data_IF_125990944580
#
_entry.id   IF_125990944580
#
_cell.length_a   1.000
_cell.length_b   1.000
_cell.length_c   1.000
_cell.angle_alpha   90.00
_cell.angle_beta   90.00
_cell.angle_gamma   90.00
#
_symmetry.space_group_name_H-M   'P 1'
#
loop_
_entity.id
_entity.type
_entity.pdbx_description
1 polymer ?
#
# COMPACT_ATOMS: atom_id res chain seq x y z
N UNK A 1 -9.44 33.75 -37.02
CA UNK A 1 -8.97 33.86 -35.61
C UNK A 1 -10.49 34.22 -35.49
N UNK A 2 -11.44 33.65 -33.98
CA UNK A 2 -12.48 34.43 -33.63
C UNK A 2 -12.36 35.71 -32.58
N UNK A 3 -13.05 36.31 -32.68
CA UNK A 3 -12.88 37.53 -31.52
C UNK A 3 -13.38 37.55 -30.43
N UNK A 4 -12.60 37.67 -29.06
CA UNK A 4 -13.19 37.25 -27.51
C UNK A 4 -14.17 37.74 -27.43
N UNK A 5 -14.69 39.00 -27.79
CA UNK A 5 -15.21 39.70 -27.35
C UNK A 5 -16.76 38.89 -27.78
N UNK A 6 -17.07 38.66 -28.99
CA UNK A 6 -17.99 37.71 -29.82
C UNK A 6 -18.27 36.83 -29.01
N UNK A 7 -16.91 35.85 -28.05
CA UNK A 7 -17.35 34.67 -27.27
C UNK A 7 -17.85 34.57 -26.45
N UNK A 8 -17.45 35.67 -25.72
CA UNK A 8 -18.07 36.54 -24.34
C UNK A 8 -19.47 37.27 -24.28
N UNK A 9 -19.81 37.28 -24.90
CA UNK A 9 -21.02 37.95 -25.40
C UNK A 9 -22.24 36.27 -25.64
N UNK A 10 -21.47 36.08 -26.47
CA UNK A 10 -22.67 34.68 -26.84
C UNK A 10 -22.97 34.26 -25.20
N UNK A 11 -21.13 33.67 -24.68
CA UNK A 11 -21.30 32.81 -23.73
C UNK A 11 -22.35 33.46 -22.72
N UNK A 12 -22.05 34.75 -22.07
CA UNK A 12 -22.92 35.69 -21.49
C UNK A 12 -24.34 35.66 -21.85
N UNK A 13 -25.00 35.76 -23.17
CA UNK A 13 -26.19 35.57 -23.76
C UNK A 13 -26.91 34.06 -22.98
N UNK A 14 -26.09 32.46 -23.42
CA UNK A 14 -26.55 31.56 -23.07
C UNK A 14 -26.51 31.58 -21.63
N UNK A 15 -26.06 32.18 -20.76
CA UNK A 15 -26.13 32.14 -19.30
C UNK A 15 -27.34 33.06 -18.77
N UNK A 16 -27.68 34.16 -19.80
CA UNK A 16 -28.71 34.91 -19.56
C UNK A 16 -29.57 33.73 -19.24
N UNK A 17 -30.33 32.80 -20.43
CA UNK A 17 -31.48 32.38 -20.33
C UNK A 17 -31.82 31.35 -19.25
N UNK A 18 -32.87 31.59 -19.11
CA UNK A 18 -33.77 30.66 -17.45
C UNK A 18 -34.71 29.87 -17.80
N UNK A 19 -34.75 28.83 -17.04
CA UNK A 19 -36.23 28.11 -17.11
C UNK A 19 -35.47 27.44 -17.89
N UNK A 20 -36.98 26.45 -18.37
CA UNK A 20 -36.72 25.47 -19.27
C UNK A 20 -35.59 25.78 -20.64
N UNK A 21 -35.13 26.63 -20.61
CA UNK A 21 -34.38 27.19 -21.86
C UNK A 21 -32.59 27.73 -21.36
N UNK A 22 -33.10 26.98 -20.04
CA UNK A 22 -31.19 27.32 -19.53
C UNK A 22 -30.57 25.84 -19.90
N UNK A 23 -29.31 26.76 -20.25
CA UNK A 23 -28.68 25.69 -20.89
C UNK A 23 -27.11 25.66 -20.45
N UNK A 24 -26.30 24.44 -20.10
CA UNK A 24 -24.78 24.64 -19.32
C UNK A 24 -23.83 25.53 -20.44
N UNK A 25 -23.49 26.31 -20.72
CA UNK A 25 -22.61 27.09 -21.43
C UNK A 25 -21.27 26.11 -21.53
N UNK A 26 -21.32 25.57 -22.97
CA UNK A 26 -20.45 24.30 -23.73
C UNK A 26 -19.44 25.22 -24.86
N UNK A 27 -18.54 24.86 -25.20
CA UNK A 27 -17.55 25.40 -26.37
C UNK A 27 -18.47 24.94 -27.54
N UNK A 28 -19.03 23.96 -27.40
CA UNK A 28 -19.80 23.69 -28.62
C UNK A 28 -21.20 24.47 -29.00
N UNK A 29 -21.71 24.79 -27.81
CA UNK A 29 -22.67 25.73 -27.72
C UNK A 29 -22.49 27.18 -27.82
N UNK A 30 -21.37 27.63 -27.37
CA UNK A 30 -21.06 28.92 -28.15
C UNK A 30 -20.35 29.07 -29.61
N UNK A 31 -19.82 28.17 -29.90
CA UNK A 31 -19.25 27.94 -31.31
C UNK A 31 -20.70 27.87 -32.10
N UNK A 32 -21.33 27.00 -31.98
CA UNK A 32 -22.90 26.62 -32.76
C UNK A 32 -23.47 28.05 -32.52
N UNK A 33 -23.50 29.29 -32.17
CA UNK A 33 -24.01 30.54 -31.77
C UNK A 33 -23.26 31.58 -32.58
N UNK A 34 -21.70 31.28 -32.84
CA UNK A 34 -20.97 32.31 -33.07
C UNK A 34 -21.34 32.37 -34.89
N UNK A 35 -21.14 33.84 -35.40
CA UNK A 35 -21.74 33.77 -36.55
C UNK A 35 -20.41 33.31 -37.55
N UNK A 36 -19.06 32.99 -37.07
CA UNK A 36 -17.89 32.64 -37.79
C UNK A 36 -17.98 31.34 -36.95
N UNK A 37 -17.97 30.19 -37.12
CA UNK A 37 -17.72 29.20 -36.41
C UNK A 37 -16.08 28.54 -36.51
N UNK A 38 -15.76 29.35 -35.80
CA UNK A 38 -14.34 28.96 -35.24
C UNK A 38 -13.79 27.40 -34.81
N UNK A 39 -12.59 27.23 -34.84
CA UNK A 39 -11.99 25.98 -34.25
C UNK A 39 -12.22 25.96 -32.64
N UNK A 40 -12.26 24.62 -32.49
CA UNK A 40 -12.40 24.03 -30.77
C UNK A 40 -11.10 24.58 -30.35
N UNK A 41 -10.17 24.49 -30.59
CA UNK A 41 -8.81 25.28 -30.55
C UNK A 41 -9.09 26.44 -29.73
N UNK A 42 -9.34 27.35 -30.53
CA UNK A 42 -9.20 28.68 -30.56
C UNK A 42 -10.58 28.99 -29.72
N UNK A 43 -11.55 28.67 -29.29
CA UNK A 43 -12.97 28.97 -28.52
C UNK A 43 -12.34 28.64 -27.29
N UNK A 44 -11.97 27.46 -27.00
CA UNK A 44 -11.87 26.90 -25.93
C UNK A 44 -11.20 27.61 -24.67
N UNK A 45 -9.64 28.14 -25.35
CA UNK A 45 -9.33 28.68 -23.96
C UNK A 45 -10.07 30.06 -23.90
N UNK A 46 -10.89 30.62 -24.74
CA UNK A 46 -11.43 31.79 -24.27
C UNK A 46 -13.18 31.44 -23.74
N UNK A 47 -13.43 30.53 -23.67
CA UNK A 47 -14.31 30.00 -23.00
C UNK A 47 -13.90 29.79 -21.54
N UNK A 48 -12.90 29.55 -21.73
CA UNK A 48 -12.04 28.83 -20.36
C UNK A 48 -12.10 30.11 -19.84
N UNK A 49 -11.56 30.82 -19.87
CA UNK A 49 -11.07 32.41 -19.54
C UNK A 49 -12.52 33.15 -18.95
N UNK A 50 -13.58 32.96 -19.86
CA UNK A 50 -14.79 33.46 -19.19
C UNK A 50 -15.11 32.91 -18.13
N UNK A 51 -15.04 31.76 -18.05
CA UNK A 51 -15.74 30.88 -17.21
C UNK A 51 -15.01 30.81 -15.29
N UNK A 52 -14.10 31.01 -15.48
CA UNK A 52 -12.98 31.81 -14.77
C UNK A 52 -13.19 33.05 -14.49
N UNK A 53 -13.20 34.08 -14.90
CA UNK A 53 -14.11 35.31 -14.94
C UNK A 53 -15.16 35.66 -14.49
N UNK A 54 -15.82 34.81 -15.03
CA UNK A 54 -17.59 34.82 -14.43
C UNK A 54 -17.51 34.20 -13.42
N UNK A 55 -17.04 33.85 -12.53
CA UNK A 55 -17.20 32.44 -11.70
C UNK A 55 -18.21 31.23 -12.01
N UNK A 56 -18.19 30.90 -13.39
CA UNK A 56 -19.48 30.26 -13.88
C UNK A 56 -19.54 28.52 -13.47
N UNK A 57 -20.62 28.24 -12.53
CA UNK A 57 -20.90 27.01 -11.55
C UNK A 57 -21.80 26.70 -12.31
N UNK A 58 -22.24 25.49 -13.03
CA UNK A 58 -23.30 25.09 -14.42
C UNK A 58 -23.85 24.38 -13.59
N UNK A 59 -23.29 23.78 -11.96
CA UNK A 59 -24.26 22.84 -11.45
C UNK A 59 -25.37 23.94 -10.31
N UNK A 60 -24.72 24.85 -10.20
CA UNK A 60 -25.50 26.08 -9.26
C UNK A 60 -26.30 26.58 -9.90
N UNK A 61 -26.13 27.54 -11.40
CA UNK A 61 -26.97 27.90 -12.27
C UNK A 61 -28.16 27.41 -12.76
N UNK A 62 -27.86 26.10 -13.27
CA UNK A 62 -29.08 24.89 -13.78
C UNK A 62 -29.98 24.79 -12.20
N UNK A 63 -29.54 24.41 -11.28
CA UNK A 63 -30.17 24.62 -10.24
C UNK A 63 -31.89 25.51 -9.64
N UNK A 64 -31.36 26.67 -10.91
CA UNK A 64 -32.54 27.48 -10.34
C UNK A 64 -32.28 28.01 -9.28
N UNK A 65 -31.43 28.18 -8.25
CA UNK A 65 -31.78 28.83 -6.79
C UNK A 65 -32.03 30.11 -6.29
N UNK A 66 -32.31 30.64 -5.91
CA UNK A 66 -32.59 31.74 -5.98
C UNK A 66 -31.11 32.57 -5.66
N UNK A 67 -30.79 34.00 -6.30
CA UNK A 67 -29.72 34.79 -6.56
C UNK A 67 -28.72 34.89 -5.28
N UNK A 68 -29.59 35.34 -4.38
CA UNK A 68 -29.06 35.35 -2.91
C UNK A 68 -28.65 33.71 -2.35
N UNK A 69 -28.85 32.84 -2.45
CA UNK A 69 -28.33 31.44 -2.17
C UNK A 69 -27.38 31.18 -2.54
N UNK A 70 -27.05 31.52 -4.05
CA UNK A 70 -26.30 30.48 -5.01
C UNK A 70 -24.79 31.37 -5.01
N UNK A 71 -25.22 32.80 -4.35
CA UNK A 71 -23.95 34.19 -3.78
C UNK A 71 -23.72 33.58 -2.68
N UNK A 72 -24.17 32.73 -1.67
CA UNK A 72 -24.13 32.30 -0.20
C UNK A 72 -23.15 31.38 -0.43
N UNK A 73 -23.75 29.85 -1.45
CA UNK A 73 -23.49 28.86 -1.39
C UNK A 73 -21.78 29.06 -1.90
N UNK A 74 -21.76 30.00 -3.18
CA UNK A 74 -20.71 30.07 -3.89
C UNK A 74 -19.35 30.52 -2.75
N UNK A 75 -19.67 31.98 -2.07
CA UNK A 75 -18.84 32.29 -1.32
C UNK A 75 -18.48 31.20 0.24
N UNK A 76 -19.24 30.70 0.64
CA UNK A 76 -19.07 29.39 1.51
C UNK A 76 -18.21 28.54 1.14
N UNK A 77 -18.45 28.00 -0.53
CA UNK A 77 -17.51 26.85 -0.77
C UNK A 77 -16.16 27.28 -1.22
N UNK A 78 -16.23 28.70 -1.33
CA UNK A 78 -14.69 29.36 -1.31
C UNK A 78 -14.32 29.45 -0.13
N UNK A 79 -14.77 29.98 0.93
CA UNK A 79 -14.16 30.00 2.08
C UNK A 79 -13.71 28.85 2.35
N UNK A 80 -14.32 27.24 2.36
CA UNK A 80 -14.03 26.23 2.42
C UNK A 80 -13.08 25.57 2.15
N UNK A 81 -12.58 25.86 0.93
CA UNK A 81 -11.64 25.77 -0.14
C UNK A 81 -10.23 26.37 0.35
N UNK A 82 -10.59 27.69 0.75
CA UNK A 82 -9.39 28.31 0.89
C UNK A 82 -9.03 27.55 2.17
N UNK A 83 -9.58 27.86 3.77
CA UNK A 83 -9.37 26.68 4.41
C UNK A 83 -8.36 25.67 4.24
N UNK A 84 -9.35 24.21 3.61
CA UNK A 84 -8.57 23.23 3.27
C UNK A 84 -7.70 23.57 2.58
N UNK A 85 -7.09 24.33 1.79
CA UNK A 85 -5.69 24.85 1.13
C UNK A 85 -4.77 25.26 2.12
N UNK A 86 -5.21 26.30 2.88
CA UNK A 86 -4.23 26.52 4.24
C UNK A 86 -4.37 25.34 5.49
N UNK A 87 -5.47 24.52 5.63
CA UNK A 87 -4.61 23.19 6.64
C UNK A 87 -4.18 22.34 5.70
N UNK A 88 -4.13 22.08 4.69
CA UNK A 88 -2.73 21.10 3.91
C UNK A 88 -1.33 22.04 3.56
N UNK A 89 -1.60 23.30 3.74
CA UNK A 89 -0.19 24.06 3.56
C UNK A 89 0.51 23.66 4.89
N UNK A 90 -0.12 23.66 5.58
CA UNK A 90 0.25 23.71 7.27
C UNK A 90 0.81 22.53 7.83
N UNK A 91 0.03 21.55 7.15
CA UNK A 91 0.52 20.22 7.12
C UNK A 91 1.80 19.90 6.45
N UNK A 92 1.77 20.35 5.12
CA UNK A 92 3.14 20.19 4.07
C UNK A 92 4.08 21.17 4.52
N UNK A 93 4.14 22.35 5.46
CA UNK A 93 4.73 23.09 6.20
C UNK A 93 5.55 22.10 7.34
N UNK A 94 4.72 21.86 7.99
CA UNK A 94 4.66 20.35 9.07
C UNK A 94 5.79 19.53 8.68
N UNK A 95 5.38 18.94 7.37
CA UNK A 95 6.27 17.49 7.26
C UNK A 95 7.88 18.02 6.85
N UNK A 96 7.53 19.14 5.97
CA UNK A 96 9.13 19.63 5.79
C UNK A 96 9.75 20.10 7.25
N UNK A 97 9.50 20.78 7.97
CA UNK A 97 10.07 20.79 8.92
C UNK A 97 10.83 19.78 9.97
N UNK A 98 9.59 18.45 9.97
CA UNK A 98 10.04 17.08 10.06
C UNK A 98 11.43 16.39 9.73
N UNK A 99 10.97 16.70 8.50
CA UNK A 99 12.44 16.00 7.27
C UNK A 99 13.60 16.82 8.05
N UNK A 100 13.00 17.85 7.93
CA UNK A 100 14.57 18.88 7.77
C UNK A 100 15.06 18.41 10.00
N UNK A 101 14.45 18.31 10.90
CA UNK A 101 15.26 17.63 11.97
C UNK A 101 15.76 16.33 11.74
N UNK A 102 14.90 15.31 11.08
CA UNK A 102 15.27 13.85 11.11
C UNK A 102 16.75 13.88 10.13
N UNK A 103 16.48 14.91 8.94
CA UNK A 103 17.96 14.96 8.61
C UNK A 103 19.35 15.40 8.64
N UNK A 104 18.75 16.27 9.96
CA UNK A 104 19.77 17.03 11.05
C UNK A 104 20.16 15.60 11.38
N UNK A 105 19.23 14.95 12.54
CA UNK A 105 19.69 13.92 13.05
C UNK A 105 20.53 12.59 12.99
N UNK A 106 20.49 12.69 10.91
CA UNK A 106 21.07 11.37 10.34
C UNK A 106 22.47 12.04 9.91
N UNK A 107 22.69 13.74 9.84
CA UNK A 107 23.91 13.87 9.52
C UNK A 107 25.02 13.60 10.97
N UNK A 108 24.13 14.52 12.22
CA UNK A 108 24.72 13.70 13.33
C UNK A 108 25.52 12.18 13.81
N UNK A 109 24.37 11.34 13.71
CA UNK A 109 24.73 10.23 13.51
C UNK A 109 25.66 9.32 12.21
N UNK A 110 25.76 10.15 11.00
CA UNK A 110 26.93 10.14 10.00
C UNK A 110 28.25 10.50 10.69
N UNK A 111 28.13 11.74 11.25
CA UNK A 111 29.26 12.20 11.83
C UNK A 111 29.69 11.67 13.24
N UNK A 112 29.19 10.78 13.95
CA UNK A 112 29.41 10.15 14.96
C UNK A 112 30.00 8.65 14.40
N UNK A 113 29.34 8.09 13.96
CA UNK A 113 29.96 7.05 13.48
C UNK A 113 31.49 7.31 12.44
N UNK A 114 31.43 8.60 11.59
CA UNK A 114 32.61 8.85 11.03
C UNK A 114 34.09 8.86 11.98
N UNK A 115 33.44 9.93 13.18
CA UNK A 115 34.52 9.65 14.43
C UNK A 115 35.11 8.41 14.92
N UNK A 116 33.87 7.26 14.88
CA UNK A 116 34.51 5.87 15.08
C UNK A 116 34.69 5.51 14.38
N UNK A 117 34.76 5.28 12.93
CA UNK A 117 35.98 4.90 12.00
C UNK A 117 37.26 5.29 12.19
N UNK A 118 37.05 6.12 12.10
CA UNK A 118 38.62 7.20 12.58
C UNK A 118 39.68 6.86 13.97
N UNK A 119 38.77 6.20 14.70
CA UNK A 119 39.50 5.53 15.94
C UNK A 119 39.31 4.25 15.85
N UNK A 120 39.02 3.70 14.94
CA UNK A 120 39.64 2.34 14.78
C UNK A 120 40.52 1.98 13.02
N UNK A 121 40.03 2.75 12.90
CA UNK A 121 41.52 2.83 11.77
C UNK A 121 42.79 3.67 12.27
N UNK A 122 42.82 4.39 13.49
CA UNK A 122 44.35 4.70 14.39
C UNK A 122 44.74 3.56 15.06
N UNK A 123 43.19 2.77 15.57
CA UNK A 123 43.91 1.50 16.53
C UNK A 123 44.24 0.59 15.47
N UNK A 124 43.88 0.33 14.31
CA UNK A 124 44.50 -1.16 13.01
C UNK A 124 45.67 -0.62 12.80
N UNK A 125 46.24 0.69 12.53
CA UNK A 125 47.52 1.00 12.29
C UNK A 125 48.14 1.06 13.47
N UNK A 126 47.76 1.45 14.66
CA UNK A 126 48.65 0.99 15.89
C UNK A 126 48.91 -0.62 16.08
N UNK A 127 47.96 -1.46 15.96
CA UNK A 127 48.23 -2.86 15.86
C UNK A 127 48.88 -3.29 14.63
N UNK A 128 49.09 -2.74 13.49
CA UNK A 128 49.54 -3.04 12.57
C UNK A 128 51.28 -2.92 12.56
N UNK A 129 50.83 -1.60 13.06
CA UNK A 129 52.40 -1.23 13.36
C UNK A 129 53.17 -1.89 14.51
N UNK A 130 52.85 -2.43 14.99
CA UNK A 130 53.12 -3.09 16.83
C UNK A 130 53.62 -4.84 16.03
N UNK A 131 52.41 -5.21 15.35
CA UNK A 131 52.56 -6.64 14.49
C UNK A 131 54.24 -6.39 13.71
N UNK A 132 54.39 -5.33 12.70
CA UNK A 132 54.98 -5.30 12.44
C UNK A 132 56.96 -5.17 13.00
N UNK A 133 56.60 -4.65 13.94
CA UNK A 133 57.80 -4.16 15.04
C UNK A 133 58.13 -5.93 15.80
N UNK A 134 56.84 -6.37 15.97
CA UNK A 134 57.19 -7.60 16.68
C UNK A 134 57.48 -9.11 15.65
N UNK A 135 57.13 -8.77 14.46
CA UNK A 135 57.71 -9.87 12.74
C UNK A 135 58.85 -9.13 12.57
N UNK A 136 59.58 -8.34 13.33
CA UNK A 136 60.90 -7.69 13.16
C UNK A 136 61.70 -8.36 14.29
N UNK A 137 61.28 -8.00 15.30
CA UNK A 137 62.12 -8.54 16.62
C UNK A 137 62.19 -9.98 16.80
N UNK A 138 60.90 -10.83 16.28
CA UNK A 138 60.93 -12.30 16.23
C UNK A 138 61.39 -12.67 14.88
N UNK A 139 62.03 -12.09 13.99
CA UNK A 139 62.68 -12.29 12.66
C UNK A 139 64.58 -11.98 12.97
N UNK A 140 65.02 -11.25 14.23
CA UNK A 140 65.79 -11.64 14.68
C UNK A 140 66.29 -12.65 15.96
N UNK A 141 64.97 -13.59 16.14
CA UNK A 141 65.13 -14.45 17.61
C UNK A 141 64.79 -15.44 16.28
N UNK A 142 64.39 -15.29 14.98
CA UNK A 142 64.01 -16.60 13.98
C UNK A 142 65.60 -17.49 13.79
N UNK A 143 66.67 -16.67 14.01
CA UNK A 143 68.00 -16.92 13.07
C UNK A 143 68.62 -18.27 14.45
N UNK A 144 67.89 -18.22 15.36
CA UNK A 144 68.31 -19.09 16.01
C UNK A 144 67.23 -20.32 16.76
N UNK A 145 65.96 -20.57 15.91
CA UNK A 145 64.91 -21.43 16.28
C UNK A 145 65.28 -22.69 16.51
N UNK A 146 65.04 -23.15 17.73
CA UNK A 146 65.26 -24.17 17.43
C UNK A 146 64.01 -25.72 17.61
N UNK A 147 63.98 -26.97 17.32
CA UNK A 147 63.31 -27.97 16.93
C UNK A 147 61.82 -27.77 17.63
N UNK A 148 62.09 -26.94 18.94
CA UNK A 148 60.72 -26.62 19.68
C UNK A 148 59.81 -25.82 19.73
N UNK A 149 60.35 -24.28 18.99
CA UNK A 149 59.59 -23.29 18.74
C UNK A 149 59.20 -23.70 17.25
N UNK A 150 59.03 -24.66 16.59
CA UNK A 150 58.62 -25.06 15.37
C UNK A 150 57.27 -26.08 15.72
N UNK A 151 57.70 -26.59 16.72
CA UNK A 151 56.28 -27.50 17.32
C UNK A 151 55.23 -27.01 18.67
N UNK A 152 55.91 -25.72 18.78
CA UNK A 152 55.50 -24.86 19.63
C UNK A 152 53.93 -23.92 18.47
N UNK A 153 54.31 -23.07 17.16
CA UNK A 153 54.50 -22.80 16.12
C UNK A 153 52.63 -24.16 15.86
N UNK A 154 52.95 -24.69 15.54
CA UNK A 154 51.77 -25.98 15.34
C UNK A 154 50.93 -25.82 16.02
N UNK A 155 51.29 -26.09 17.37
CA UNK A 155 49.78 -25.74 18.54
C UNK A 155 49.09 -25.03 18.74
N UNK A 156 49.88 -23.72 17.78
CA UNK A 156 48.87 -22.09 18.17
C UNK A 156 48.29 -22.03 16.32
N UNK A 157 48.76 -22.44 16.07
CA UNK A 157 47.81 -23.02 14.65
C UNK A 157 46.67 -24.32 14.30
N UNK A 158 47.07 -24.87 14.94
CA UNK A 158 46.18 -26.00 15.66
C UNK A 158 44.89 -25.48 16.52
N UNK A 159 45.72 -24.77 17.72
CA UNK A 159 44.42 -23.53 18.44
C UNK A 159 43.43 -22.68 17.91
N UNK A 160 44.25 -22.08 16.85
CA UNK A 160 43.61 -20.93 15.75
C UNK A 160 42.66 -21.70 15.23
N UNK A 161 43.00 -22.97 13.91
CA UNK A 161 42.18 -23.51 13.30
C UNK A 161 40.81 -24.47 14.56
N UNK A 162 41.23 -24.84 15.56
CA UNK A 162 40.01 -25.39 16.46
C UNK A 162 39.04 -24.08 16.63
N UNK A 163 39.71 -22.98 17.38
CA UNK A 163 39.03 -21.63 17.00
C UNK A 163 37.93 -21.30 16.34
N UNK A 164 38.69 -21.29 15.00
CA UNK A 164 37.41 -21.11 13.83
C UNK A 164 36.34 -22.30 13.21
N UNK A 165 36.96 -23.30 13.85
CA UNK A 165 35.92 -25.02 13.80
C UNK A 165 35.05 -24.32 14.63
N UNK A 166 35.08 -24.02 16.03
CA UNK A 166 34.49 -23.77 16.96
C UNK A 166 33.19 -22.31 16.70
N UNK A 167 33.96 -21.19 16.10
CA UNK A 167 33.39 -20.28 15.79
C UNK A 167 32.06 -20.50 14.28
N UNK A 168 32.13 -21.39 13.95
CA UNK A 168 32.05 -22.01 12.06
C UNK A 168 30.59 -22.93 13.18
N UNK A 169 31.10 -23.80 14.13
CA UNK A 169 29.63 -24.44 14.78
C UNK A 169 29.09 -23.97 15.55
N UNK A 170 29.41 -22.70 16.24
CA UNK A 170 28.57 -21.62 16.83
C UNK A 170 27.87 -21.36 15.93
N UNK A 171 27.86 -20.49 15.06
CA UNK A 171 26.88 -20.01 13.69
C UNK A 171 26.34 -21.41 13.58
N UNK A 172 26.82 -22.11 13.00
CA UNK A 172 25.34 -23.31 12.59
C UNK A 172 24.65 -24.05 13.42
N UNK A 173 25.16 -23.76 14.92
CA UNK A 173 24.10 -23.67 15.88
C UNK A 173 23.02 -22.73 15.70
N UNK A 174 23.43 -21.74 15.90
CA UNK A 174 22.53 -20.34 15.86
C UNK A 174 21.65 -20.64 14.90
N UNK A 175 22.15 -20.71 13.21
CA UNK A 175 21.28 -21.08 12.46
C UNK A 175 20.27 -21.94 12.50
N UNK A 176 20.72 -23.20 13.23
CA UNK A 176 19.99 -24.42 13.33
C UNK A 176 19.24 -23.98 14.43
N UNK A 177 19.09 -23.65 15.60
CA UNK A 177 18.20 -22.86 16.87
C UNK A 177 17.24 -21.66 16.40
N UNK A 178 17.18 -21.46 15.37
CA UNK A 178 16.58 -20.40 14.72
C UNK A 178 15.23 -21.40 13.24
N UNK A 179 14.37 -22.36 14.34
CA UNK A 179 13.70 -23.35 13.93
C UNK A 179 13.12 -22.90 13.15
N UNK A 180 12.51 -23.81 12.08
CA UNK A 180 11.52 -22.84 11.00
C UNK A 180 10.30 -22.79 11.51
N UNK A 181 9.99 -21.72 11.84
CA UNK A 181 8.55 -20.87 12.54
C UNK A 181 8.65 -20.12 13.55
N UNK A 182 9.87 -19.88 14.27
CA UNK A 182 10.29 -19.04 15.24
C UNK A 182 9.50 -17.68 15.09
N UNK A 183 10.37 -17.39 13.72
CA UNK A 183 9.63 -15.96 13.53
C UNK A 183 8.36 -15.60 13.19
N UNK A 184 7.73 -16.84 12.30
CA UNK A 184 6.06 -16.64 12.63
C UNK A 184 5.21 -16.89 13.66
N UNK A 185 5.74 -17.46 15.44
CA UNK A 185 5.41 -17.86 16.49
C UNK A 185 5.36 -16.23 17.20
N UNK A 186 6.75 -15.56 16.87
CA UNK A 186 7.10 -14.70 17.39
C UNK A 186 6.23 -13.48 16.98
N UNK A 187 6.11 -13.65 15.57
CA UNK A 187 4.99 -12.07 15.02
C UNK A 187 3.39 -12.32 15.64
N UNK A 188 3.17 -13.74 15.97
CA UNK A 188 1.75 -14.19 16.34
C UNK A 188 1.88 -13.59 17.72
N UNK A 189 2.92 -13.61 18.52
CA UNK A 189 2.68 -13.35 19.82
C UNK A 189 2.94 -11.53 19.59
N UNK A 190 3.69 -10.47 18.81
CA UNK A 190 3.53 -9.69 19.07
C UNK A 190 2.36 -8.79 18.14
N UNK A 191 1.56 -9.50 16.90
CA UNK A 191 -0.07 -9.06 17.07
C UNK A 191 -1.11 -9.68 18.24
N UNK A 192 -1.05 -10.55 19.08
CA UNK A 192 -1.40 -10.62 19.65
C UNK A 192 -1.93 -9.30 20.79
N UNK A 193 -0.78 -9.49 21.84
CA UNK A 193 0.21 -8.42 22.48
C UNK A 193 -0.32 -7.02 21.88
N UNK A 194 -0.27 -6.22 20.19
CA UNK A 194 -0.23 -5.17 19.87
C UNK A 194 -2.00 -5.07 19.86
N UNK A 195 -2.58 -6.05 19.86
CA UNK A 195 -4.47 -6.10 19.19
C UNK A 195 -4.78 -5.82 21.19
N UNK A 196 -4.30 -6.33 22.21
CA UNK A 196 -4.59 -6.14 23.73
C UNK A 196 -4.08 -4.73 23.70
N UNK A 197 -3.28 -4.23 23.44
CA UNK A 197 -2.71 -2.96 24.12
C UNK A 197 -3.97 -1.65 23.34
N UNK A 198 -3.92 -2.02 22.11
CA UNK A 198 -5.33 -1.06 21.06
C UNK A 198 -6.05 -1.11 21.59
N UNK A 199 -6.83 -2.12 22.23
CA UNK A 199 -8.09 -2.49 22.57
C UNK A 199 -8.06 -1.70 24.35
N UNK A 200 -6.92 -1.86 24.85
CA UNK A 200 -7.28 -1.19 26.63
C UNK A 200 -7.03 0.20 26.67
N UNK A 201 -5.91 0.84 24.98
CA UNK A 201 -5.81 2.17 25.47
C UNK A 201 -6.21 3.34 24.13
N UNK A 202 -6.98 2.16 23.19
CA UNK A 202 -7.53 3.27 21.96
C UNK A 202 -6.74 3.09 20.78
N UNK A 203 -6.71 3.90 19.49
CA UNK A 203 -6.26 4.10 19.06
C UNK A 203 -4.82 4.74 18.52
N UNK A 204 -3.63 4.37 18.41
CA UNK A 204 -2.20 4.96 18.74
C UNK A 204 -1.35 4.22 17.55
N UNK A 205 -0.15 5.63 17.55
CA UNK A 205 1.29 5.50 16.64
C UNK A 205 1.76 3.79 16.84
N UNK A 206 2.52 3.39 15.94
CA UNK A 206 3.44 2.03 15.87
C UNK A 206 4.80 2.42 16.79
N UNK A 207 4.93 3.81 17.48
CA UNK A 207 5.61 4.21 18.47
C UNK A 207 5.43 3.79 19.78
N UNK A 208 4.53 4.47 20.19
CA UNK A 208 3.61 4.03 21.37
C UNK A 208 3.32 2.35 21.51
N UNK A 209 2.83 2.08 20.31
CA UNK A 209 2.48 0.09 20.84
C UNK A 209 4.31 -0.39 20.47
N UNK A 210 5.38 0.47 20.01
CA UNK A 210 6.39 -0.46 20.90
C UNK A 210 6.95 -0.73 22.07
N UNK A 211 6.94 0.87 22.70
CA UNK A 211 7.27 1.08 23.85
C UNK A 211 6.39 0.42 24.88
N UNK A 212 4.34 -0.14 24.71
CA UNK A 212 3.45 -0.55 25.20
C UNK A 212 4.05 -1.98 25.48
N UNK A 213 4.83 -2.83 24.33
CA UNK A 213 4.93 -4.24 24.13
C UNK A 213 6.33 -5.09 25.62
N UNK A 214 5.48 -6.06 25.93
CA UNK A 214 6.16 -5.83 27.35
C UNK A 214 7.58 -6.93 26.78
N UNK A 215 8.68 -6.15 27.77
CA UNK A 215 10.19 -6.05 27.79
C UNK A 215 10.69 -7.82 27.20
N UNK A 216 10.24 -8.92 27.52
CA UNK A 216 10.30 -10.28 27.69
C UNK A 216 10.10 -10.23 25.97
N UNK A 217 9.22 -9.92 25.07
CA UNK A 217 9.09 -9.47 23.81
C UNK A 217 10.05 -8.85 22.89
N UNK A 218 10.20 -7.62 23.64
CA UNK A 218 11.53 -7.01 23.16
C UNK A 218 12.35 -7.73 23.12
N UNK A 219 13.14 -8.93 23.98
CA UNK A 219 14.05 -9.52 24.34
C UNK A 219 14.32 -10.47 23.57
N UNK A 220 12.80 -11.20 23.48
CA UNK A 220 13.20 -12.34 22.45
C UNK A 220 13.39 -11.84 21.02
N UNK A 221 12.55 -10.96 20.47
CA UNK A 221 12.95 -10.20 19.57
C UNK A 221 14.76 -9.97 19.00
N UNK A 222 15.36 -10.13 19.90
CA UNK A 222 16.92 -10.18 19.82
C UNK A 222 17.46 -11.61 19.16
N UNK A 223 16.62 -12.40 20.21
CA UNK A 223 16.70 -13.79 20.08
C UNK A 223 16.91 -14.20 18.80
N UNK A 224 15.80 -13.97 18.18
CA UNK A 224 15.22 -14.53 16.47
C UNK A 224 15.96 -13.74 15.51
N UNK A 225 16.72 -12.59 15.63
CA UNK A 225 17.58 -12.08 15.03
C UNK A 225 16.57 -10.82 14.16
N UNK A 226 15.86 -10.59 15.11
CA UNK A 226 14.88 -9.76 14.06
C UNK A 226 14.51 -8.79 15.50
N UNK A 227 15.35 -7.56 15.88
CA UNK A 227 15.20 -6.69 16.30
C UNK A 227 14.52 -5.57 16.40
N UNK A 228 12.80 -5.38 17.02
CA UNK A 228 11.90 -4.65 16.55
C UNK A 228 11.78 -3.03 17.06
N UNK A 229 12.03 -2.24 15.70
CA UNK A 229 12.30 -1.11 15.38
C UNK A 229 10.67 -0.97 14.76
N UNK A 230 10.27 0.51 15.15
CA UNK A 230 9.53 1.41 15.19
C UNK A 230 8.90 1.18 13.24
N UNK A 231 10.10 0.90 12.60
CA UNK A 231 9.57 0.96 11.00
C UNK A 231 9.22 -0.76 10.87
N UNK A 232 9.81 -1.44 11.53
CA UNK A 232 9.94 -2.75 11.02
C UNK A 232 8.50 -3.07 12.05
N UNK A 233 7.82 -2.79 12.77
CA UNK A 233 6.46 -2.93 13.53
C UNK A 233 5.66 -2.35 12.50
N UNK A 234 6.09 -0.91 12.38
CA UNK A 234 4.92 -0.56 11.52
C UNK A 234 4.67 -1.04 10.08
N UNK A 235 5.53 -1.27 9.38
CA UNK A 235 5.53 -2.66 8.33
C UNK A 235 5.19 -3.54 8.05
N UNK A 236 5.10 -4.42 9.12
CA UNK A 236 4.53 -5.84 9.65
C UNK A 236 3.00 -5.42 9.91
N UNK A 237 2.41 -4.39 10.68
CA UNK A 237 1.03 -4.28 11.18
C UNK A 237 0.39 -4.05 9.64
N UNK A 238 1.08 -2.73 9.40
CA UNK A 238 0.43 -2.37 7.58
C UNK A 238 0.24 -4.15 6.84
N UNK A 239 1.20 -5.03 6.83
CA UNK A 239 0.76 -5.96 6.43
C UNK A 239 -0.56 -6.86 6.60
N UNK A 240 -0.62 -6.56 8.07
CA UNK A 240 -2.07 -7.26 8.87
C UNK A 240 -3.24 -5.97 8.61
N UNK A 241 -3.25 -4.89 7.90
CA UNK A 241 -4.21 -4.48 7.75
C UNK A 241 -4.94 -4.15 6.24
N UNK A 242 -4.60 -5.60 5.79
CA UNK A 242 -5.19 -6.65 4.83
C UNK A 242 -6.69 -7.15 4.21
N UNK A 243 -7.14 -6.94 3.53
CA UNK A 243 -8.74 -7.90 3.81
C UNK A 243 -8.28 -8.92 4.22
N UNK A 244 -9.46 -8.45 5.65
CA UNK A 244 -9.24 -9.74 6.77
C UNK A 244 -8.31 -9.50 8.16
N UNK A 245 -8.01 -8.97 7.97
CA UNK A 245 -6.86 -8.41 8.98
C UNK A 245 -7.57 -7.99 10.52
N UNK A 246 -6.76 -7.94 11.56
CA UNK A 246 -7.19 -7.56 12.58
C UNK A 246 -7.20 -6.15 13.23
N UNK A 247 -6.66 -5.14 12.52
CA UNK A 247 -6.11 -3.64 12.53
C UNK A 247 -6.66 -3.14 11.31
N UNK A 248 -6.77 -1.79 11.52
CA UNK A 248 -6.58 -0.67 10.52
C UNK A 248 -5.39 0.12 10.68
N UNK A 249 -4.79 1.35 9.92
CA UNK A 249 -4.28 2.41 10.08
C UNK A 249 -5.12 3.74 9.20
N UNK A 250 -5.42 4.28 10.40
CA UNK A 250 -5.75 5.46 10.13
C UNK A 250 -5.65 6.77 10.71
N UNK A 251 -5.03 7.85 9.67
CA UNK A 251 -4.52 9.05 10.12
C UNK A 251 -2.70 8.64 10.84
N UNK A 252 -2.05 7.71 10.73
CA UNK A 252 -1.17 6.82 11.17
C UNK A 252 -1.25 6.12 12.17
N UNK A 253 -2.45 6.38 13.22
CA UNK A 253 -3.10 5.76 14.08
C UNK A 253 -3.48 4.31 13.95
N UNK A 254 -3.12 3.29 14.33
CA UNK A 254 -3.84 1.91 14.54
C UNK A 254 -5.14 1.39 15.21
N UNK A 255 -5.62 0.85 14.66
CA UNK A 255 -6.77 1.20 15.44
C UNK A 255 -7.72 -0.76 15.49
N UNK A 256 -8.36 -1.39 16.08
CA UNK A 256 -8.89 -2.46 15.85
C UNK A 256 -9.49 -2.28 14.62
N UNK A 257 -9.85 -3.78 13.79
CA UNK A 257 -10.67 -3.45 13.31
C UNK A 257 -11.91 -3.92 13.57
N UNK A 258 -12.87 -3.39 13.58
CA UNK A 258 -14.25 -3.33 14.29
C UNK A 258 -14.46 -5.05 13.51
N UNK A 259 -14.73 -6.09 14.20
CA UNK A 259 -15.12 -7.50 13.60
C UNK A 259 -16.66 -6.77 13.14
N UNK A 260 -16.36 -6.79 11.74
CA UNK A 260 -17.93 -6.79 11.02
C UNK A 260 -18.80 -7.47 11.93
N UNK A 261 -19.82 -7.37 13.01
CA UNK A 261 -20.86 -8.01 13.97
C UNK A 261 -20.79 -8.96 12.85
N UNK A 262 -20.80 -10.14 13.21
CA UNK A 262 -21.38 -10.94 12.14
C UNK A 262 -22.85 -10.97 11.95
N UNK A 263 -22.83 -10.80 10.55
CA UNK A 263 -24.24 -10.21 10.08
C UNK A 263 -25.30 -11.27 9.90
N UNK A 264 -26.59 -10.88 11.12
CA UNK A 264 -27.01 -11.83 10.98
C UNK A 264 -27.57 -13.24 9.61
N UNK A 265 -27.33 -14.13 9.83
CA UNK A 265 -27.67 -15.46 8.57
C UNK A 265 -28.74 -14.70 8.01
N UNK A 266 -28.38 -13.98 7.17
CA UNK A 266 -29.99 -13.08 5.72
C UNK A 266 -29.62 -11.87 5.45
N UNK A 267 -28.65 -11.18 5.90
CA UNK A 267 -27.81 -9.82 5.30
C UNK A 267 -26.98 -10.15 3.97
N UNK A 268 -27.20 -10.15 3.22
CA UNK A 268 -26.34 -10.53 1.74
C UNK A 268 -24.99 -9.63 1.99
N UNK A 269 -23.92 -10.44 1.96
CA UNK A 269 -22.61 -10.07 2.35
C UNK A 269 -22.03 -8.30 1.65
N UNK A 270 -21.57 -7.83 2.44
CA UNK A 270 -21.32 -6.34 1.80
C UNK A 270 -20.41 -6.45 0.85
N UNK A 271 -19.76 -7.15 0.09
CA UNK A 271 -18.49 -7.36 -0.86
C UNK A 271 -19.86 -7.67 -2.02
N UNK A 272 -20.83 -7.70 -2.29
CA UNK A 272 -21.88 -7.29 -3.48
C UNK A 272 -20.74 -6.42 -4.22
N UNK A 273 -20.18 -6.97 -5.50
CA UNK A 273 -19.90 -5.94 -6.81
C UNK A 273 -21.53 -4.78 -7.12
N UNK A 274 -21.20 -3.63 -6.98
CA UNK A 274 -21.67 -2.73 -7.31
C UNK A 274 -23.20 -3.14 -8.20
N UNK A 275 -24.63 -3.15 -7.79
CA UNK A 275 -25.67 -2.81 -8.44
C UNK A 275 -25.60 -2.16 -9.99
N UNK A 276 -23.98 -1.91 -10.49
CA UNK A 276 -23.72 -0.97 -11.95
C UNK A 276 -24.08 -2.84 -13.06
N UNK A 277 -24.99 -2.27 -13.79
CA UNK A 277 -24.91 -3.11 -15.09
C UNK A 277 -23.32 -3.51 -15.66
N UNK A 278 -23.38 -5.05 -16.26
CA UNK A 278 -21.93 -5.46 -16.52
C UNK A 278 -21.61 -4.77 -17.37
N UNK A 279 -20.05 -4.09 -17.49
CA UNK A 279 -19.46 -3.74 -17.95
C UNK A 279 -19.68 -4.19 -19.81
N UNK A 280 -19.28 -5.31 -20.00
CA UNK A 280 -19.16 -6.17 -20.83
C UNK A 280 -19.95 -7.46 -20.58
N UNK A 281 -20.02 -8.21 -21.83
CA UNK A 281 -20.85 -9.53 -22.06
C UNK A 281 -20.05 -10.51 -21.39
N UNK A 282 -19.04 -10.52 -21.21
CA UNK A 282 -18.19 -11.01 -20.37
C UNK A 282 -17.88 -11.18 -19.35
N UNK A 283 -18.21 -9.85 -18.23
CA UNK A 283 -18.63 -9.27 -17.22
C UNK A 283 -19.84 -10.13 -16.60
N UNK A 284 -20.79 -10.13 -17.40
CA UNK A 284 -22.71 -10.44 -17.32
C UNK A 284 -21.99 -11.71 -16.80
N UNK A 285 -21.63 -12.91 -17.72
CA UNK A 285 -21.55 -14.29 -18.07
C UNK A 285 -20.99 -14.89 -16.60
N UNK A 286 -19.65 -13.80 -16.02
CA UNK A 286 -19.19 -13.97 -14.61
C UNK A 286 -20.27 -14.11 -13.58
N UNK A 287 -20.88 -12.75 -13.73
CA UNK A 287 -21.83 -12.64 -12.68
C UNK A 287 -22.68 -13.37 -12.38
N UNK A 288 -23.13 -14.28 -13.75
CA UNK A 288 -24.21 -15.78 -13.96
C UNK A 288 -23.22 -16.87 -13.19
N UNK A 289 -22.04 -16.64 -13.41
CA UNK A 289 -21.01 -18.05 -12.87
C UNK A 289 -21.69 -17.52 -11.22
N UNK A 290 -21.21 -16.87 -10.67
CA UNK A 290 -20.99 -16.14 -9.65
C UNK A 290 -22.33 -16.68 -8.82
N UNK A 291 -23.60 -16.56 -9.20
CA UNK A 291 -24.77 -16.94 -9.01
C UNK A 291 -25.21 -18.20 -8.54
N UNK A 292 -24.68 -18.89 -9.71
CA UNK A 292 -24.38 -20.21 -9.65
C UNK A 292 -24.16 -21.37 -8.57
N UNK A 293 -22.46 -20.71 -8.11
CA UNK A 293 -21.74 -20.69 -7.06
C UNK A 293 -22.21 -20.52 -5.63
N UNK A 294 -22.67 -19.31 -6.08
CA UNK A 294 -23.57 -18.94 -4.32
C UNK A 294 -24.54 -19.19 -4.12
N UNK A 295 -25.64 -20.35 -5.03
CA UNK A 295 -26.42 -20.92 -4.73
C UNK A 295 -26.11 -22.47 -4.53
N UNK A 296 -25.44 -22.94 -5.57
CA UNK A 296 -24.88 -24.45 -5.57
C UNK A 296 -23.25 -24.69 -4.52
N UNK A 297 -22.61 -24.13 -4.10
CA UNK A 297 -21.47 -23.77 -3.44
C UNK A 297 -20.10 -24.24 -4.01
N UNK A 298 -18.75 -24.53 -3.91
CA UNK A 298 -18.05 -24.66 -4.67
C UNK A 298 -17.82 -25.88 -5.81
N UNK A 299 -17.74 -25.63 -6.87
CA UNK A 299 -17.56 -26.59 -8.08
C UNK A 299 -16.48 -26.57 -8.82
N UNK A 300 -16.63 -27.48 -10.05
CA UNK A 300 -15.40 -27.27 -10.91
C UNK A 300 -16.40 -26.85 -12.20
N UNK A 301 -15.17 -26.01 -13.09
CA UNK A 301 -15.86 -25.07 -14.31
C UNK A 301 -16.98 -26.08 -14.82
N UNK A 302 -16.76 -27.25 -14.90
CA UNK A 302 -17.38 -28.26 -16.13
C UNK A 302 -18.94 -28.31 -15.24
N UNK A 303 -18.64 -28.38 -14.25
CA UNK A 303 -20.53 -28.57 -13.71
C UNK A 303 -20.98 -27.20 -13.28
N UNK A 304 -20.18 -26.26 -13.72
CA UNK A 304 -20.86 -25.10 -13.66
C UNK A 304 -21.14 -24.67 -14.58
N UNK A 305 -20.81 -25.23 -16.02
CA UNK A 305 -21.26 -24.63 -17.19
C UNK A 305 -22.67 -25.52 -17.26
N UNK A 306 -23.08 -26.64 -16.43
CA UNK A 306 -24.31 -27.68 -16.98
C UNK A 306 -25.35 -26.59 -15.94
N UNK A 307 -25.14 -26.01 -14.96
CA UNK A 307 -26.03 -24.78 -14.28
C UNK A 307 -26.04 -23.70 -14.42
N UNK A 308 -25.40 -23.11 -15.40
CA UNK A 308 -26.02 -21.88 -15.93
C UNK A 308 -27.01 -21.34 -17.06
N UNK A 309 -27.87 -20.59 -17.28
CA UNK A 309 -28.83 -20.66 -17.76
C UNK A 309 -28.51 -20.26 -19.14
N UNK A 310 -29.73 -21.17 -19.78
CA UNK A 310 -29.32 -20.94 -21.46
C UNK A 310 -28.90 -20.34 -22.11
N UNK A 311 -29.65 -18.69 -21.71
CA UNK A 311 -29.17 -17.77 -22.30
C UNK A 311 -27.88 -17.09 -22.07
N UNK A 312 -27.30 -17.61 -21.22
CA UNK A 312 -26.06 -17.12 -20.22
C UNK A 312 -25.09 -17.90 -21.51
N UNK A 313 -25.60 -19.29 -21.23
CA UNK A 313 -24.54 -19.81 -22.14
C UNK A 313 -24.47 -19.94 -23.66
N UNK A 314 -25.26 -19.04 -24.53
CA UNK A 314 -25.20 -18.45 -25.93
C UNK A 314 -24.77 -17.55 -25.57
N UNK A 315 -24.46 -16.33 -24.65
CA UNK A 315 -24.22 -15.19 -24.67
C UNK A 315 -22.77 -15.61 -24.74
N UNK A 316 -22.21 -16.63 -23.80
CA UNK A 316 -20.96 -17.31 -23.40
C UNK A 316 -20.23 -17.48 -24.62
N UNK A 317 -21.09 -18.37 -25.92
CA UNK A 317 -20.68 -18.60 -27.00
C UNK A 317 -20.25 -17.58 -28.18
N UNK A 318 -21.28 -16.70 -27.78
CA UNK A 318 -21.22 -15.86 -28.81
C UNK A 318 -20.04 -14.58 -29.02
N UNK A 319 -20.15 -14.23 -27.59
CA UNK A 319 -18.87 -13.62 -26.63
C UNK A 319 -17.53 -14.36 -27.19
N UNK A 320 -17.52 -15.15 -26.52
CA UNK A 320 -15.90 -16.10 -26.62
C UNK A 320 -15.25 -16.44 -28.51
N UNK A 321 -14.66 -16.32 -28.92
CA UNK A 321 -14.46 -17.27 -29.91
C UNK A 321 -14.29 -18.73 -29.95
N UNK A 322 -13.68 -18.87 -28.99
CA UNK A 322 -13.78 -20.56 -28.18
C UNK A 322 -14.64 -21.22 -27.45
N UNK A 323 -15.69 -20.30 -27.50
CA UNK A 323 -16.86 -20.82 -27.14
C UNK A 323 -16.76 -21.39 -25.50
N UNK A 324 -17.04 -22.30 -25.29
CA UNK A 324 -16.87 -22.62 -23.29
C UNK A 324 -15.84 -23.78 -23.32
N UNK A 325 -15.04 -23.90 -24.39
CA UNK A 325 -14.17 -24.91 -24.33
C UNK A 325 -13.23 -24.23 -23.35
N UNK A 326 -12.80 -22.97 -23.25
CA UNK A 326 -11.16 -22.45 -22.46
C UNK A 326 -12.26 -21.56 -21.30
N UNK A 327 -13.72 -21.89 -20.83
CA UNK A 327 -13.90 -21.64 -19.87
C UNK A 327 -13.27 -21.78 -18.46
N UNK A 328 -12.71 -22.82 -18.15
CA UNK A 328 -11.87 -22.89 -16.82
C UNK A 328 -10.86 -21.50 -17.38
N UNK A 329 -9.83 -20.95 -17.98
CA UNK A 329 -9.32 -20.58 -18.02
C UNK A 329 -9.38 -18.69 -17.91
N UNK A 330 -10.43 -18.66 -18.56
CA UNK A 330 -11.51 -17.47 -18.43
C UNK A 330 -11.70 -16.91 -16.93
N UNK A 331 -12.33 -18.25 -16.31
CA UNK A 331 -12.16 -18.04 -14.74
C UNK A 331 -11.03 -17.79 -13.80
N UNK A 332 -10.32 -18.47 -14.31
CA UNK A 332 -8.67 -18.40 -13.72
C UNK A 332 -8.20 -16.82 -14.16
N UNK A 333 -8.22 -15.83 -15.15
CA UNK A 333 -8.39 -15.23 -16.11
C UNK A 333 -8.35 -13.71 -14.83
N UNK A 334 -9.81 -14.12 -13.98
CA UNK A 334 -10.77 -13.55 -13.19
C UNK A 334 -10.87 -13.27 -12.03
N UNK A 335 -9.84 -14.21 -11.43
CA UNK A 335 -9.22 -14.42 -9.79
C UNK A 335 -8.66 -13.83 -9.61
N UNK A 336 -9.15 -12.28 -9.10
CA UNK A 336 -8.32 -11.47 -8.89
C UNK A 336 -9.26 -10.33 -7.78
N UNK A 337 -8.77 -8.96 -7.68
CA UNK A 337 -9.38 -7.79 -7.06
C UNK A 337 -10.77 -7.50 -7.17
N UNK A 338 -11.18 -7.79 -8.34
CA UNK A 338 -12.46 -7.85 -8.57
C UNK A 338 -13.42 -9.14 -8.35
N UNK A 339 -13.30 -9.90 -7.60
CA UNK A 339 -13.41 -11.08 -7.36
C UNK A 339 -14.81 -11.50 -7.26
N UNK A 340 -15.54 -11.90 -8.40
CA UNK A 340 -16.60 -12.51 -8.56
C UNK A 340 -16.46 -14.07 -8.07
N UNK A 341 -15.14 -14.62 -8.06
CA UNK A 341 -15.37 -15.85 -7.19
C UNK A 341 -13.69 -15.96 -7.27
N UNK A 342 -13.64 -16.72 -6.37
CA UNK A 342 -11.48 -17.03 -6.13
C UNK A 342 -11.75 -19.03 -6.12
N UNK A 343 -10.70 -19.43 -6.21
CA UNK A 343 -10.30 -20.69 -6.07
C UNK A 343 -9.84 -21.17 -5.20
N UNK A 344 -10.27 -22.45 -4.75
CA UNK A 344 -10.58 -23.46 -3.74
C UNK A 344 -9.26 -24.19 -4.15
N UNK A 345 -9.12 -25.17 -3.31
CA UNK A 345 -7.97 -26.85 -3.56
C UNK A 345 -8.72 -27.48 -4.55
N UNK A 346 -8.15 -28.71 -5.14
CA UNK A 346 -8.43 -28.93 -5.97
C UNK A 346 -9.25 -29.22 -7.42
N UNK A 347 -9.21 -27.68 -7.84
CA UNK A 347 -9.56 -27.21 -9.02
C UNK A 347 -11.25 -26.65 -9.07
N UNK A 348 -11.78 -26.45 -7.39
CA UNK A 348 -12.84 -25.63 -7.24
C UNK A 348 -12.76 -24.74 -7.30
N UNK A 349 -13.75 -23.84 -7.33
CA UNK A 349 -14.15 -22.38 -7.55
C UNK A 349 -14.97 -22.44 -6.78
N UNK A 350 -15.66 -21.00 -5.64
CA UNK A 350 -16.05 -20.96 -4.92
C UNK A 350 -16.62 -19.28 -4.89
N UNK A 351 -17.90 -18.93 -4.78
CA UNK A 351 -18.47 -17.29 -4.51
C UNK A 351 -17.64 -16.76 -3.62
N UNK A 352 -17.47 -15.10 -4.00
CA UNK A 352 -17.06 -14.12 -2.93
C UNK A 352 -15.41 -14.25 -2.93
N UNK A 353 -14.94 -13.28 -1.98
CA UNK A 353 -13.40 -13.21 -2.10
C UNK A 353 -13.26 -14.42 -0.98
N UNK A 354 -11.96 -14.76 -1.55
CA UNK A 354 -11.43 -16.11 -0.88
C UNK A 354 -10.95 -16.37 0.01
N UNK A 355 -11.26 -16.75 1.40
CA UNK A 355 -11.10 -17.06 2.64
C UNK A 355 -9.40 -17.64 2.32
N UNK A 356 -8.74 -16.94 2.19
CA UNK A 356 -7.55 -17.03 2.33
C UNK A 356 -6.91 -18.41 3.42
N UNK A 357 -6.66 -19.55 3.14
CA UNK A 357 -6.22 -20.95 4.28
C UNK A 357 -6.02 -19.88 5.54
N UNK A 358 -6.94 -20.23 6.75
CA UNK A 358 -6.05 -20.04 7.58
C UNK A 358 -5.57 -21.80 7.95
N UNK A 359 -4.28 -21.87 7.45
CA UNK A 359 -3.44 -23.36 8.10
C UNK A 359 -3.94 -23.35 9.57
N UNK A 360 -3.80 -24.80 9.16
CA UNK A 360 -4.17 -25.35 10.61
C UNK A 360 -3.06 -26.17 11.23
#
# INVERSE_FOLDING_TARGET
MVDRTEIFQVADQLRSLKGEQAVRVSVRRVRDKLKRRGSYSDVGPVVNDWKTTRNYQPVIELMQLPDALQKRLGDFGKALLDEVQASESRVRDSERANFEIERASFRELLDEANMTVDVLESRVAALTAEVERLRREGAVEAAGRSSEEMAEELRRTDTWEKGAALRALMARSRDEKVATGAQEAFWRDVEREVLALVLKRGPMPAGDLLQGLPAALLNRGKDVEMPLSVGWLRFRLRALTGDGGSLVERDGLFEPCEARGSAAPGDPAPWMVDDEPPTSDGDAVMRAVRDVLVRHGPMKPRDIVKKLPAETVALATAFWKDGLDRFSKKMADRVGPKAYFHRCGGGLYAAGPGEREVAA
#
